data_IF_716904796201
#
_entry.id   IF_716904796201
#
_cell.length_a   1.000
_cell.length_b   1.000
_cell.length_c   1.000
_cell.angle_alpha   90.00
_cell.angle_beta   90.00
_cell.angle_gamma   90.00
#
_symmetry.space_group_name_H-M   'P 1'
#
loop_
_entity.id
_entity.type
_entity.pdbx_description
1 polymer ?
#
# COMPACT_ATOMS: atom_id res chain seq x y z
N UNK A 1 15.25 -11.94 -14.92
CA UNK A 1 14.27 -10.96 -15.68
C UNK A 1 14.89 -9.16 -15.55
N UNK A 2 15.44 -8.65 -16.50
CA UNK A 2 16.03 -7.56 -16.37
C UNK A 2 15.13 -6.52 -16.70
N UNK A 3 15.77 -5.65 -16.37
CA UNK A 3 14.71 -4.05 -16.65
C UNK A 3 15.68 -2.82 -16.56
N UNK A 4 15.79 -1.73 -17.79
CA UNK A 4 16.24 -0.56 -17.59
C UNK A 4 15.75 0.65 -17.01
N UNK A 5 16.50 1.29 -15.53
CA UNK A 5 15.81 2.04 -14.83
C UNK A 5 17.17 2.85 -15.03
N UNK A 6 16.62 3.88 -14.60
CA UNK A 6 17.19 5.58 -14.60
C UNK A 6 18.39 5.29 -13.66
N UNK A 7 19.74 5.71 -13.78
CA UNK A 7 20.70 5.78 -13.15
C UNK A 7 20.74 6.37 -11.59
N UNK A 8 21.44 6.67 -10.58
CA UNK A 8 21.47 7.53 -9.21
C UNK A 8 21.43 8.80 -9.74
N UNK A 9 22.22 8.99 -10.65
CA UNK A 9 22.30 10.91 -11.67
C UNK A 9 21.58 11.15 -12.23
N UNK A 10 20.33 10.54 -12.71
CA UNK A 10 19.62 10.70 -13.79
C UNK A 10 19.53 10.51 -14.59
N UNK A 11 21.32 10.29 -15.40
CA UNK A 11 21.67 10.83 -16.63
C UNK A 11 21.63 9.89 -17.78
N UNK A 12 21.22 8.53 -17.28
CA UNK A 12 21.69 7.42 -18.52
C UNK A 12 20.79 5.78 -17.49
N UNK A 13 20.35 5.51 -18.48
CA UNK A 13 19.39 4.07 -18.47
C UNK A 13 20.76 3.01 -18.04
N UNK A 14 20.62 2.30 -16.68
CA UNK A 14 21.40 1.41 -16.67
C UNK A 14 20.41 0.20 -16.04
N UNK A 15 21.06 -1.62 -17.05
CA UNK A 15 20.23 -2.71 -17.04
C UNK A 15 19.96 -3.02 -15.85
N UNK A 16 19.02 -2.86 -15.01
CA UNK A 16 18.82 -3.70 -13.52
C UNK A 16 18.42 -5.15 -13.61
N UNK A 17 18.92 -5.55 -12.71
CA UNK A 17 18.96 -7.50 -12.95
C UNK A 17 18.10 -7.39 -11.51
N UNK A 18 16.38 -7.87 -11.26
CA UNK A 18 15.84 -8.21 -10.13
C UNK A 18 16.66 -9.55 -9.49
N UNK A 19 16.96 -8.81 -8.57
CA UNK A 19 17.19 -10.14 -7.00
C UNK A 19 16.05 -11.07 -6.66
N UNK A 20 15.17 -10.31 -6.44
CA UNK A 20 14.26 -11.26 -5.53
C UNK A 20 12.87 -11.57 -6.28
N UNK A 21 13.31 -11.94 -7.73
CA UNK A 21 12.29 -11.99 -8.33
C UNK A 21 11.19 -13.46 -8.47
N UNK A 22 11.79 -13.88 -7.66
CA UNK A 22 11.31 -15.84 -7.15
C UNK A 22 10.33 -15.52 -5.75
N UNK A 23 11.09 -14.42 -5.27
CA UNK A 23 10.37 -14.34 -3.86
C UNK A 23 8.88 -14.78 -3.45
N UNK A 24 8.50 -15.76 -2.73
CA UNK A 24 7.02 -16.32 -3.10
C UNK A 24 5.99 -15.27 -2.25
N UNK A 25 4.76 -15.34 -2.61
CA UNK A 25 4.15 -14.17 -2.20
C UNK A 25 4.14 -14.41 -0.82
N UNK A 26 3.50 -13.30 -0.21
CA UNK A 26 2.53 -13.74 1.21
C UNK A 26 1.28 -14.92 1.32
N UNK A 27 1.52 -15.99 2.00
CA UNK A 27 0.07 -17.03 1.79
C UNK A 27 -0.64 -16.43 3.01
N UNK A 28 -1.82 -17.14 2.97
CA UNK A 28 -2.65 -16.58 4.36
C UNK A 28 -2.18 -17.44 5.71
N UNK A 29 -2.49 -16.41 6.62
CA UNK A 29 -2.12 -17.13 7.91
C UNK A 29 -2.72 -18.66 8.24
N UNK A 30 -2.02 -19.26 9.01
CA UNK A 30 -2.63 -20.72 9.14
C UNK A 30 -1.91 -20.85 10.99
N UNK A 31 -2.76 -20.31 11.88
CA UNK A 31 -3.19 -20.58 13.32
C UNK A 31 -2.98 -19.66 13.81
N UNK A 32 -2.65 -19.43 15.53
CA UNK A 32 -3.00 -18.07 16.30
C UNK A 32 -1.34 -17.58 15.72
N UNK A 33 -1.40 -16.45 15.90
CA UNK A 33 -0.22 -15.87 15.90
C UNK A 33 0.41 -15.11 16.95
N UNK A 34 1.54 -15.00 17.11
CA UNK A 34 2.35 -14.56 18.84
C UNK A 34 2.76 -13.28 18.78
N UNK A 35 1.81 -12.39 17.96
CA UNK A 35 2.50 -11.24 17.80
C UNK A 35 0.46 -10.56 17.20
N UNK A 36 0.35 -9.51 17.97
CA UNK A 36 -0.46 -8.53 16.84
C UNK A 36 0.12 -7.56 16.50
N UNK A 37 -0.60 -8.12 14.91
CA UNK A 37 0.36 -6.97 14.13
C UNK A 37 -0.87 -5.99 13.28
N UNK A 38 -0.75 -4.93 12.95
CA UNK A 38 -1.37 -3.94 12.74
C UNK A 38 -1.17 -3.18 10.95
N UNK A 39 -1.59 -3.87 9.89
CA UNK A 39 -1.24 -3.06 8.57
C UNK A 39 -1.93 -1.31 8.67
N UNK A 40 -1.20 -0.50 8.65
CA UNK A 40 -1.58 0.97 8.53
C UNK A 40 -2.17 0.55 6.29
N UNK A 41 -3.45 0.93 6.17
CA UNK A 41 -3.85 0.68 5.13
C UNK A 41 -4.30 1.76 4.02
N UNK A 42 -3.35 1.86 2.71
CA UNK A 42 -3.61 3.15 1.76
C UNK A 42 -5.10 2.92 1.28
N UNK A 43 -5.30 4.18 0.39
CA UNK A 43 -6.96 3.96 0.21
C UNK A 43 -6.16 3.49 -1.32
N UNK A 44 -7.20 3.47 -2.65
CA UNK A 44 -7.26 3.22 -4.16
C UNK A 44 -7.96 4.36 -4.36
N UNK A 45 -7.23 5.25 -5.39
CA UNK A 45 -7.85 6.18 -6.05
C UNK A 45 -8.73 5.62 -7.49
N UNK A 46 -9.86 6.18 -7.95
CA UNK A 46 -10.12 6.11 -9.23
C UNK A 46 -9.55 6.68 -10.30
N UNK A 47 -8.82 6.06 -11.04
CA UNK A 47 -8.30 6.93 -12.06
C UNK A 47 -9.00 7.42 -13.40
N UNK A 48 -10.32 6.92 -13.63
CA UNK A 48 -11.21 7.15 -14.66
C UNK A 48 -12.48 7.95 -14.11
N UNK A 49 -12.11 7.83 -13.10
CA UNK A 49 -13.60 9.77 -12.82
C UNK A 49 -12.83 10.56 -12.69
N UNK A 50 -13.51 11.34 -13.70
CA UNK A 50 -12.71 12.97 -13.44
C UNK A 50 -12.83 13.37 -11.95
N UNK A 51 -11.86 14.40 -11.65
CA UNK A 51 -12.00 14.57 -10.28
C UNK A 51 -10.49 15.43 -10.30
N UNK A 52 -10.17 16.48 -9.53
CA UNK A 52 -8.91 17.36 -9.26
C UNK A 52 -8.47 16.51 -8.71
N UNK A 53 -7.12 16.11 -8.93
CA UNK A 53 -6.01 15.17 -8.14
C UNK A 53 -5.74 15.79 -6.54
N UNK A 54 -6.14 17.60 -6.44
CA UNK A 54 -5.48 18.25 -5.64
C UNK A 54 -6.28 18.71 -4.93
N UNK A 55 -7.17 18.73 -4.80
CA UNK A 55 -9.16 19.01 -4.29
C UNK A 55 -9.85 17.62 -3.44
N UNK A 56 -10.84 18.06 -2.53
CA UNK A 56 -11.95 16.73 -2.36
C UNK A 56 -12.42 16.82 -3.33
N UNK A 57 -12.67 17.18 -4.20
CA UNK A 57 -13.55 16.24 -5.79
C UNK A 57 -12.55 14.77 -6.09
N UNK A 58 -11.17 14.19 -5.69
CA UNK A 58 -10.65 12.91 -5.43
C UNK A 58 -11.65 11.95 -5.24
N UNK A 59 -12.24 10.56 -6.32
CA UNK A 59 -12.83 10.09 -6.03
C UNK A 59 -12.25 8.49 -5.72
N UNK A 60 -12.98 7.77 -4.93
CA UNK A 60 -11.67 6.91 -3.93
C UNK A 60 -12.58 4.99 -4.85
N UNK A 61 -11.59 4.35 -5.19
CA UNK A 61 -12.45 2.86 -5.52
C UNK A 61 -12.10 2.35 -4.14
N UNK A 62 -13.59 2.02 -3.36
CA UNK A 62 -14.07 1.71 -2.60
C UNK A 62 -14.11 0.02 -2.65
N UNK A 63 -14.34 -0.17 -4.13
CA UNK A 63 -14.51 -2.16 -4.14
C UNK A 63 -12.44 -2.57 -3.98
N UNK A 64 -11.62 -1.16 -4.34
CA UNK A 64 -10.38 -2.09 -4.83
C UNK A 64 -9.87 -1.90 -3.65
N UNK A 65 -10.01 -0.66 -2.53
CA UNK A 65 -9.83 -0.47 -1.07
C UNK A 65 -10.68 -1.43 -0.17
N UNK A 66 -11.76 -1.77 0.16
CA UNK A 66 -12.05 -3.03 0.58
C UNK A 66 -11.24 -3.88 0.44
N UNK A 67 -10.65 -4.72 -1.23
CA UNK A 67 -10.08 -5.96 -1.54
C UNK A 67 -8.90 -5.99 -0.99
N UNK A 68 -8.50 -4.71 -0.58
CA UNK A 68 -6.71 -4.72 0.12
C UNK A 68 -6.82 -4.88 1.31
N UNK A 69 -7.83 -4.39 2.45
CA UNK A 69 -8.58 -4.86 3.49
C UNK A 69 -8.47 -6.75 3.78
N UNK A 70 -9.41 -7.19 2.89
CA UNK A 70 -10.04 -8.58 2.83
C UNK A 70 -8.26 -9.21 2.89
N UNK A 71 -7.48 -8.92 1.37
CA UNK A 71 -6.26 -9.27 1.48
C UNK A 71 -5.27 -9.00 2.65
N UNK A 72 -6.01 -8.35 3.82
CA UNK A 72 -4.52 -8.04 4.96
C UNK A 72 -5.51 -9.11 6.00
N UNK A 73 -6.08 -9.09 6.08
CA UNK A 73 -7.06 -10.03 7.04
C UNK A 73 -6.97 -11.86 6.84
N UNK A 74 -6.72 -12.09 5.15
CA UNK A 74 -6.49 -13.41 4.77
C UNK A 74 -5.02 -13.54 5.21
N UNK A 75 -3.82 -12.21 4.84
CA UNK A 75 -2.62 -12.68 5.78
C UNK A 75 -2.60 -12.89 7.18
N UNK A 76 -3.66 -12.53 7.98
CA UNK A 76 -3.66 -12.74 9.65
C UNK A 76 -3.44 -11.57 10.42
N UNK A 77 -3.34 -10.41 9.33
CA UNK A 77 -3.20 -8.63 9.71
C UNK A 77 -4.07 -8.09 10.61
N UNK A 78 -4.16 -7.23 11.69
CA UNK A 78 -5.30 -6.40 11.53
C UNK A 78 -5.20 -5.16 10.76
N UNK A 79 -6.34 -4.26 10.52
CA UNK A 79 -6.29 -2.85 10.04
C UNK A 79 -6.09 -1.60 10.52
N UNK A 80 -5.59 -0.97 10.67
CA UNK A 80 -5.34 0.59 11.06
C UNK A 80 -6.02 0.94 9.87
N UNK A 81 -7.11 1.21 10.34
CA UNK A 81 -7.78 2.01 9.32
C UNK A 81 -7.99 3.80 9.49
N UNK A 82 -7.89 5.02 8.26
CA UNK A 82 -7.93 6.00 8.49
C UNK A 82 -6.24 6.65 9.14
N UNK A 83 -5.60 5.65 9.28
CA UNK A 83 -4.22 5.81 10.05
C UNK A 83 -2.98 6.76 8.59
N UNK A 84 -2.61 7.51 8.86
CA UNK A 84 -1.19 7.81 8.26
C UNK A 84 -0.38 6.51 7.99
N UNK A 85 0.00 5.99 6.47
CA UNK A 85 0.64 5.09 5.97
C UNK A 85 1.81 5.60 5.58
N UNK A 86 2.33 7.40 5.56
CA UNK A 86 2.84 8.10 5.37
C UNK A 86 2.96 9.61 5.93
N UNK A 87 4.32 9.71 6.82
CA UNK A 87 4.08 10.66 7.30
C UNK A 87 4.11 11.94 6.66
N UNK A 88 2.53 12.50 6.70
CA UNK A 88 2.48 14.12 6.11
C UNK A 88 2.59 14.78 7.25
N UNK A 89 3.33 15.75 7.18
CA UNK A 89 4.11 16.26 7.67
C UNK A 89 3.37 17.78 8.50
N UNK A 90 1.86 17.70 8.43
CA UNK A 90 0.63 18.28 8.86
C UNK A 90 -0.32 17.66 10.02
N UNK A 91 0.06 17.50 11.29
CA UNK A 91 -0.35 17.46 12.55
C UNK A 91 -1.60 16.12 12.34
N UNK A 92 -1.44 15.33 12.56
CA UNK A 92 -2.50 14.17 12.95
C UNK A 92 -3.65 14.32 14.30
N UNK A 93 -4.69 14.11 14.19
CA UNK A 93 -5.63 14.07 15.40
C UNK A 93 -6.22 12.34 15.66
N UNK A 94 -5.34 11.96 15.52
CA UNK A 94 -6.01 10.38 16.35
C UNK A 94 -6.75 9.53 15.70
N UNK A 95 -7.30 8.89 14.81
CA UNK A 95 -7.82 7.28 14.89
C UNK A 95 -7.24 6.51 15.77
N UNK A 96 -8.59 5.91 16.52
CA UNK A 96 -8.81 5.31 17.24
C UNK A 96 -8.52 3.46 16.60
N UNK A 97 -7.62 2.75 17.21
CA UNK A 97 -7.81 1.42 16.94
C UNK A 97 -8.65 0.93 17.11
N UNK A 98 -9.57 0.35 16.18
CA UNK A 98 -10.76 -0.35 16.16
C UNK A 98 -10.45 -1.53 16.33
#
# INVERSE_FOLDING_TARGET
>A
MKIRLPSLNEETLELYTLKYAQSPFASPAKGAMNRIVYAAAHVVVQPMKSGNPWDETLSIDWDKTLAFREYLWRLGFRVAEAMDTRPTWDGVGLGRIC
#
